data_IF_906413803827
#
_entry.id   IF_906413803827
#
_cell.length_a   1.000
_cell.length_b   1.000
_cell.length_c   1.000
_cell.angle_alpha   90.00
_cell.angle_beta   90.00
_cell.angle_gamma   90.00
#
_symmetry.space_group_name_H-M   'P 1'
#
loop_
_entity.id
_entity.type
_entity.pdbx_description
1 polymer ?
#
# COMPACT_ATOMS: atom_id res chain seq x y z
N UNK A 1 71.59 -2.52 -17.41
CA UNK A 1 70.50 -1.82 -17.41
C UNK A 1 69.71 -2.97 -18.49
N UNK A 2 69.18 -3.89 -17.85
CA UNK A 2 68.52 -5.13 -18.64
C UNK A 2 67.35 -4.71 -19.79
N UNK A 3 67.41 -4.96 -21.06
CA UNK A 3 66.46 -4.80 -21.99
C UNK A 3 65.21 -6.10 -21.91
N UNK A 4 64.18 -6.12 -21.33
CA UNK A 4 63.61 -7.71 -21.57
C UNK A 4 62.20 -7.53 -22.28
N UNK A 5 62.73 -8.36 -23.93
CA UNK A 5 61.55 -8.62 -25.21
C UNK A 5 60.39 -9.73 -24.36
N UNK A 6 59.03 -9.02 -24.78
CA UNK A 6 57.92 -9.89 -24.61
C UNK A 6 57.04 -9.45 -26.07
N UNK A 7 57.27 -10.61 -27.02
CA UNK A 7 56.63 -10.51 -28.35
C UNK A 7 54.97 -11.45 -27.76
N UNK A 8 54.09 -10.88 -28.96
CA UNK A 8 52.96 -11.64 -29.44
C UNK A 8 51.68 -11.31 -28.81
N UNK A 9 51.04 -10.69 -29.62
CA UNK A 9 49.64 -11.12 -30.09
C UNK A 9 48.71 -12.21 -29.57
N UNK A 10 47.68 -12.33 -29.05
CA UNK A 10 46.25 -12.67 -29.54
C UNK A 10 45.18 -12.13 -29.36
N UNK A 11 44.49 -11.92 -30.62
CA UNK A 11 43.19 -11.25 -30.25
C UNK A 11 42.27 -12.50 -29.91
N UNK A 12 41.05 -12.44 -29.12
CA UNK A 12 40.00 -12.82 -28.75
C UNK A 12 38.65 -12.25 -28.80
N UNK A 13 38.49 -11.24 -29.81
CA UNK A 13 37.09 -10.46 -30.16
C UNK A 13 36.09 -11.90 -29.74
N UNK A 14 35.38 -12.50 -28.22
CA UNK A 14 34.36 -13.01 -28.41
C UNK A 14 32.93 -12.29 -28.02
N UNK A 15 32.71 -11.98 -28.72
CA UNK A 15 31.03 -10.95 -28.42
C UNK A 15 30.36 -12.05 -28.14
N UNK A 16 29.39 -11.84 -26.70
CA UNK A 16 28.39 -12.42 -26.31
C UNK A 16 27.60 -10.87 -26.05
N UNK A 17 26.58 -10.88 -27.01
CA UNK A 17 25.11 -10.22 -27.03
C UNK A 17 24.65 -10.93 -26.07
N UNK A 18 24.54 -10.67 -24.73
CA UNK A 18 23.69 -10.54 -23.54
C UNK A 18 22.62 -9.97 -23.86
N UNK A 19 21.75 -10.47 -24.70
CA UNK A 19 20.51 -10.18 -25.19
C UNK A 19 19.93 -9.90 -23.50
N UNK A 20 18.97 -8.74 -23.63
CA UNK A 20 18.26 -7.65 -22.62
C UNK A 20 16.86 -8.35 -21.93
N UNK A 21 16.94 -10.01 -21.51
CA UNK A 21 15.75 -10.73 -21.25
C UNK A 21 15.25 -9.12 -20.23
N UNK A 22 14.23 -8.02 -21.19
CA UNK A 22 13.44 -7.61 -19.94
C UNK A 22 12.45 -8.40 -19.66
N UNK A 23 12.59 -9.26 -18.89
CA UNK A 23 11.42 -10.11 -18.30
C UNK A 23 11.04 -9.14 -16.94
N UNK A 24 9.70 -8.87 -17.35
CA UNK A 24 8.74 -7.92 -16.60
C UNK A 24 9.06 -7.39 -15.57
N UNK A 25 9.22 -5.68 -15.75
CA UNK A 25 9.25 -4.99 -14.11
C UNK A 25 8.23 -5.73 -13.87
N UNK A 26 8.39 -6.12 -12.43
CA UNK A 26 6.87 -6.55 -11.20
C UNK A 26 6.97 -4.88 -11.08
N UNK A 27 6.05 -4.00 -11.10
CA UNK A 27 5.56 -2.94 -11.10
C UNK A 27 6.20 -2.50 -9.49
N UNK A 28 6.94 -1.98 -9.70
CA UNK A 28 7.67 -1.48 -7.90
C UNK A 28 6.39 -1.06 -7.34
N UNK A 29 5.38 -2.07 -6.24
CA UNK A 29 4.71 -1.81 -5.48
C UNK A 29 5.29 -0.71 -4.53
N UNK A 30 5.61 0.38 -5.20
CA UNK A 30 5.98 1.45 -4.25
C UNK A 30 5.18 1.56 -3.21
N UNK A 31 5.14 1.24 -1.73
CA UNK A 31 4.62 1.90 -1.04
C UNK A 31 4.61 3.31 -0.90
N UNK A 32 3.74 3.63 -1.22
CA UNK A 32 3.66 5.12 -1.79
C UNK A 32 3.59 5.96 0.22
N UNK A 33 4.63 6.39 0.93
CA UNK A 33 4.18 7.18 1.94
C UNK A 33 3.56 8.39 0.95
N UNK A 34 2.40 9.22 1.64
CA UNK A 34 1.43 10.08 1.34
C UNK A 34 2.00 11.06 0.21
N UNK A 35 3.31 11.69 0.64
CA UNK A 35 3.90 12.91 0.23
C UNK A 35 4.42 12.34 -1.52
N UNK A 36 4.33 11.22 -1.78
CA UNK A 36 5.13 10.36 -3.15
C UNK A 36 3.56 9.72 -3.50
N UNK A 37 2.45 9.44 -3.21
CA UNK A 37 1.46 8.91 -3.43
C UNK A 37 0.93 9.22 -4.99
N UNK A 38 0.45 8.73 -6.15
CA UNK A 38 0.43 9.02 -7.55
C UNK A 38 -1.31 10.18 -7.51
N UNK A 39 -1.81 10.68 -8.36
CA UNK A 39 -2.61 11.16 -8.41
C UNK A 39 -3.92 10.14 -8.03
N UNK A 40 -5.32 11.18 -6.89
CA UNK A 40 -5.95 10.16 -6.28
C UNK A 40 -6.18 9.81 -4.74
N UNK A 41 -4.82 9.57 -4.30
CA UNK A 41 -4.42 9.76 -2.86
C UNK A 41 -5.11 11.28 -2.08
N UNK A 42 -5.88 10.93 -1.05
CA UNK A 42 -5.94 11.84 -0.28
C UNK A 42 -5.79 11.53 1.14
N UNK A 43 -5.31 11.98 2.09
CA UNK A 43 -5.16 11.70 3.56
C UNK A 43 -3.88 11.79 4.40
N UNK A 44 -3.77 11.72 5.74
CA UNK A 44 -4.33 11.17 6.32
C UNK A 44 -6.23 12.07 7.05
N UNK A 45 -7.01 11.95 7.17
CA UNK A 45 -8.14 12.70 7.53
C UNK A 45 -8.95 11.92 9.09
N UNK A 46 -9.14 12.55 9.74
CA UNK A 46 -9.78 11.95 11.12
C UNK A 46 -11.35 11.58 11.06
N UNK A 47 -11.81 11.55 9.51
CA UNK A 47 -13.02 10.84 9.35
C UNK A 47 -13.13 10.42 8.06
N UNK A 48 -13.78 9.16 7.42
CA UNK A 48 -14.05 8.58 6.01
C UNK A 48 -15.94 8.98 5.88
N UNK A 49 -15.84 9.81 4.83
CA UNK A 49 -16.67 10.06 4.03
C UNK A 49 -17.47 9.21 3.31
N UNK A 50 -19.18 9.35 3.15
CA UNK A 50 -19.45 8.72 2.31
C UNK A 50 -20.75 7.51 2.84
N UNK A 51 -21.14 6.47 2.37
CA UNK A 51 -21.81 5.42 2.72
C UNK A 51 -21.02 4.31 3.63
N UNK A 52 -20.98 3.77 4.55
CA UNK A 52 -20.31 2.96 4.78
C UNK A 52 -20.67 1.45 4.44
N UNK A 53 -19.66 0.84 4.06
CA UNK A 53 -19.62 -0.56 2.50
C UNK A 53 -19.45 -1.84 3.57
N UNK A 54 -18.45 -1.72 4.34
CA UNK A 54 -18.25 -2.93 4.83
C UNK A 54 -17.19 -2.75 6.02
N UNK A 55 -17.22 -3.48 7.19
CA UNK A 55 -15.95 -3.78 8.10
C UNK A 55 -15.41 -4.93 7.97
N UNK A 56 -13.68 -5.11 7.95
CA UNK A 56 -13.19 -6.30 8.18
C UNK A 56 -12.22 -6.03 9.19
N UNK A 57 -12.78 -7.25 10.16
CA UNK A 57 -12.32 -7.60 11.91
C UNK A 57 -10.82 -8.32 11.07
N UNK A 58 -10.12 -7.99 12.45
CA UNK A 58 -8.72 -8.20 12.70
C UNK A 58 -8.80 -9.32 13.53
N UNK A 59 -8.07 -10.60 13.01
CA UNK A 59 -8.34 -11.80 13.91
C UNK A 59 -7.48 -11.25 14.80
N UNK A 60 -7.95 -12.00 15.93
CA UNK A 60 -6.86 -12.08 17.80
C UNK A 60 -6.10 -10.32 18.24
N UNK A 61 -7.12 -9.40 17.78
CA UNK A 61 -7.80 -8.22 18.42
C UNK A 61 -9.20 -8.23 18.53
N UNK A 62 -9.63 -7.06 19.08
CA UNK A 62 -10.78 -6.31 18.90
C UNK A 62 -10.98 -4.96 17.67
N UNK A 63 -9.96 -4.88 16.94
CA UNK A 63 -9.26 -3.87 16.06
C UNK A 63 -10.07 -4.78 14.53
N UNK A 64 -10.13 -3.87 13.64
CA UNK A 64 -11.32 -3.54 12.49
C UNK A 64 -10.66 -2.81 11.50
N UNK A 65 -10.54 -2.97 10.29
CA UNK A 65 -10.84 -1.38 9.16
C UNK A 65 -12.30 -1.64 8.68
N UNK A 66 -12.57 -0.27 8.80
CA UNK A 66 -14.03 0.27 7.96
C UNK A 66 -13.70 0.33 6.35
N UNK A 67 -14.51 0.45 5.75
CA UNK A 67 -14.64 1.17 4.25
C UNK A 67 -15.71 1.51 4.42
N UNK A 68 -15.65 3.14 3.70
CA UNK A 68 -16.82 3.75 3.49
C UNK A 68 -16.22 3.91 1.69
N UNK A 69 -17.43 4.47 1.03
CA UNK A 69 -17.57 4.79 -0.80
C UNK A 69 -18.20 6.10 -0.58
N UNK A 70 -17.71 6.82 -1.62
CA UNK A 70 -18.74 8.02 -2.09
C UNK A 70 -18.47 8.16 -3.23
N UNK A 71 -19.83 8.00 -3.61
CA UNK A 71 -19.80 8.27 -5.42
C UNK A 71 -19.97 9.79 -6.00
N UNK A 72 -19.67 10.66 -5.41
CA UNK A 72 -19.26 11.82 -6.24
C UNK A 72 -18.30 11.72 -7.07
N UNK A 73 -18.45 12.48 -7.62
CA UNK A 73 -17.21 13.01 -9.02
C UNK A 73 -16.66 11.42 -9.43
N UNK A 74 -15.63 11.00 -9.94
CA UNK A 74 -15.48 9.88 -9.66
C UNK A 74 -15.37 8.67 -9.11
N UNK A 75 -15.53 8.52 -7.77
CA UNK A 75 -15.96 8.01 -6.83
C UNK A 75 -14.90 7.85 -6.00
N UNK A 76 -15.14 7.52 -4.62
CA UNK A 76 -13.84 6.85 -3.51
C UNK A 76 -14.33 6.37 -2.62
N UNK A 77 -13.38 5.08 -2.63
CA UNK A 77 -13.05 4.81 -1.34
C UNK A 77 -12.43 5.13 -0.28
N UNK A 78 -12.60 5.07 1.51
CA UNK A 78 -11.77 5.57 2.21
C UNK A 78 -11.63 4.31 2.80
N UNK A 79 -10.55 3.80 3.73
CA UNK A 79 -10.45 2.89 4.85
C UNK A 79 -9.66 3.79 6.01
N UNK A 80 -10.34 3.20 6.76
CA UNK A 80 -10.10 3.23 8.58
C UNK A 80 -9.34 1.94 9.45
N UNK A 81 -8.50 1.65 9.72
CA UNK A 81 -7.97 1.05 10.93
C UNK A 81 -8.44 1.25 12.62
N UNK A 82 -9.28 0.91 12.94
CA UNK A 82 -9.77 1.08 14.34
C UNK A 82 -9.16 -0.32 15.20
N UNK A 83 -8.56 0.49 16.49
CA UNK A 83 -8.17 -0.55 17.61
C UNK A 83 -8.81 -0.04 18.53
N UNK A 84 -9.67 -1.53 19.29
CA UNK A 84 -10.08 -1.22 20.33
C UNK A 84 -9.83 -1.88 21.59
N UNK A 85 -8.49 -1.69 21.49
CA UNK A 85 -7.85 -2.31 23.03
C UNK A 85 -7.31 -1.26 23.92
N UNK A 86 -7.65 -1.69 25.14
CA UNK A 86 -6.45 -0.85 25.70
C UNK A 86 -5.64 -0.57 25.83
N UNK A 87 -4.57 0.76 25.43
CA UNK A 87 -2.94 1.09 25.40
C UNK A 87 -2.84 1.56 24.03
N UNK A 88 -1.48 2.14 23.84
CA UNK A 88 -1.16 2.83 22.69
C UNK A 88 -0.51 1.85 21.96
N UNK A 89 -0.98 1.55 20.55
CA UNK A 89 -0.95 0.36 19.91
C UNK A 89 -0.20 1.25 18.00
N UNK A 90 0.66 0.61 17.86
CA UNK A 90 0.95 1.06 16.04
C UNK A 90 -0.50 0.68 15.56
N UNK A 91 -1.42 1.20 14.53
CA UNK A 91 -2.18 1.24 13.98
C UNK A 91 -1.85 1.50 12.40
N UNK A 92 -2.18 0.80 11.62
CA UNK A 92 -1.93 1.10 10.27
C UNK A 92 -3.00 0.53 9.22
N UNK A 93 -3.36 1.22 8.51
CA UNK A 93 -3.93 1.32 7.11
C UNK A 93 -3.33 1.65 5.64
N UNK A 94 -3.79 0.12 4.70
CA UNK A 94 -3.21 0.06 3.71
C UNK A 94 -4.07 0.55 2.27
N UNK A 95 -3.85 0.99 1.55
CA UNK A 95 -5.34 0.78 -0.06
C UNK A 95 -4.19 0.76 -1.26
N UNK A 96 -5.13 -0.31 -2.00
CA UNK A 96 -4.17 -0.33 -3.24
C UNK A 96 -5.66 -0.31 -4.14
N UNK A 97 -4.96 0.75 -5.11
CA UNK A 97 -6.01 1.08 -6.38
C UNK A 97 -5.06 0.79 -7.77
N UNK A 98 -5.53 0.65 -9.00
CA UNK A 98 -5.07 0.19 -10.15
C UNK A 98 -3.39 0.43 -10.06
N UNK A 99 -2.83 -0.49 -9.36
CA UNK A 99 -1.42 -0.78 -9.71
C UNK A 99 -0.47 -0.20 -8.41
N UNK A 100 -1.36 0.93 -7.81
CA UNK A 100 -0.26 1.87 -6.87
C UNK A 100 -0.60 1.50 -5.49
N UNK A 101 -0.01 1.58 -4.29
CA UNK A 101 -0.30 1.28 -2.80
C UNK A 101 -0.05 2.27 -1.85
N UNK A 102 -0.82 2.77 -0.96
CA UNK A 102 -0.37 3.51 -0.18
C UNK A 102 -0.95 3.44 1.37
N UNK A 103 -0.09 3.73 2.00
CA UNK A 103 -0.53 3.84 3.34
C UNK A 103 -0.29 4.57 4.42
N UNK A 104 -1.12 4.42 5.70
CA UNK A 104 -1.13 5.68 6.68
C UNK A 104 -0.98 4.88 8.16
N UNK A 105 -0.24 5.33 9.22
CA UNK A 105 -0.51 4.50 10.31
C UNK A 105 -0.25 5.70 11.18
N UNK A 106 -0.63 5.09 12.43
CA UNK A 106 -0.15 6.03 13.67
C UNK A 106 0.34 5.10 14.55
N UNK A 107 1.50 5.69 15.10
CA UNK A 107 2.53 5.20 16.26
C UNK A 107 3.07 6.04 16.81
N UNK A 108 2.60 7.24 17.25
CA UNK A 108 2.86 8.59 18.13
C UNK A 108 1.52 9.54 19.01
N UNK A 109 1.06 8.63 19.00
CA UNK A 109 -0.49 9.36 19.86
C UNK A 109 -0.99 10.36 19.31
N UNK A 110 -1.22 10.42 17.73
CA UNK A 110 -2.14 11.45 17.13
C UNK A 110 -3.99 10.66 17.11
N UNK A 111 -3.89 9.90 17.17
CA UNK A 111 -5.26 8.99 17.45
C UNK A 111 -4.95 7.50 18.27
N UNK A 112 -5.82 7.98 19.37
CA UNK A 112 -5.66 6.72 20.52
C UNK A 112 -6.22 5.03 19.81
N UNK A 113 -7.06 5.49 19.15
CA UNK A 113 -7.93 4.29 18.81
C UNK A 113 -8.24 4.06 17.41
N UNK A 114 -7.68 4.72 16.72
CA UNK A 114 -7.51 4.34 15.25
C UNK A 114 -6.28 4.97 14.05
N UNK A 115 -6.25 4.43 13.09
CA UNK A 115 -5.49 4.77 12.29
C UNK A 115 -5.83 6.28 11.13
N UNK A 116 -5.53 7.45 11.02
CA UNK A 116 -6.35 8.47 10.27
C UNK A 116 -6.86 7.76 8.51
N UNK A 117 -8.14 8.17 8.34
CA UNK A 117 -8.47 7.85 7.07
C UNK A 117 -7.61 8.05 5.69
N UNK A 118 -7.30 6.87 4.91
CA UNK A 118 -7.17 7.28 3.56
C UNK A 118 -7.85 7.10 2.38
N UNK A 119 -7.69 8.30 1.59
CA UNK A 119 -8.75 7.86 0.31
C UNK A 119 -7.67 7.35 -0.86
N UNK A 120 -8.45 6.83 -1.96
CA UNK A 120 -8.42 6.84 -3.38
C UNK A 120 -9.57 7.00 -4.04
N UNK A 121 -9.46 7.70 -5.42
CA UNK A 121 -9.97 8.45 -6.30
C UNK A 121 -10.63 6.64 -7.50
N UNK A 122 -11.11 7.04 -8.49
CA UNK A 122 -11.43 5.94 -9.62
C UNK A 122 -11.90 5.00 -9.05
N UNK A 123 -13.15 5.00 -7.73
CA UNK A 123 -13.45 4.00 -7.09
C UNK A 123 -14.59 3.75 -8.14
N UNK A 124 -15.12 4.43 -9.13
CA UNK A 124 -16.31 3.75 -9.94
C UNK A 124 -16.40 2.81 -11.13
N UNK A 125 -15.04 2.69 -11.33
CA UNK A 125 -14.92 1.83 -12.60
C UNK A 125 -13.60 0.77 -12.00
N UNK A 126 -13.42 0.65 -10.66
CA UNK A 126 -12.03 0.00 -10.32
C UNK A 126 -12.47 -0.51 -8.68
N UNK A 127 -12.27 -2.00 -8.48
CA UNK A 127 -11.86 -2.11 -7.10
C UNK A 127 -10.43 -1.98 -6.15
N UNK A 128 -10.76 -1.57 -4.92
CA UNK A 128 -10.02 -1.26 -4.06
C UNK A 128 -9.41 -2.84 -3.83
N UNK A 129 -8.24 -2.60 -3.03
CA UNK A 129 -7.71 -3.81 -2.09
C UNK A 129 -7.65 -2.97 -0.79
N UNK A 130 -7.77 -3.44 0.50
CA UNK A 130 -8.13 -3.03 1.42
C UNK A 130 -7.05 -3.94 2.64
N UNK A 131 -6.11 -3.77 3.31
CA UNK A 131 -5.58 -4.36 4.30
C UNK A 131 -5.23 -3.23 5.77
N UNK A 132 -5.73 -3.89 7.09
CA UNK A 132 -5.15 -3.24 8.25
C UNK A 132 -4.43 -3.88 9.28
N UNK A 133 -3.57 -2.91 10.00
CA UNK A 133 -3.14 -3.91 10.77
C UNK A 133 -2.85 -3.41 12.31
N UNK A 134 -2.91 -4.52 13.54
CA UNK A 134 -2.75 -3.62 14.51
C UNK A 134 -1.41 -4.20 15.49
N UNK A 135 -0.77 -3.75 15.78
CA UNK A 135 0.70 -3.76 16.46
C UNK A 135 0.58 -4.27 18.07
N UNK A 136 -0.01 -5.48 18.63
CA UNK A 136 0.03 -5.21 19.98
C UNK A 136 0.97 -5.80 20.92
N UNK A 137 1.60 -5.19 21.52
CA UNK A 137 3.03 -5.88 22.25
C UNK A 137 4.36 -6.51 21.37
N UNK A 138 4.03 -5.07 20.19
CA UNK A 138 5.16 -6.03 19.37
C UNK A 138 4.98 -6.89 18.39
N UNK A 139 3.72 -7.49 18.49
CA UNK A 139 3.42 -8.64 17.55
C UNK A 139 2.31 -7.88 16.22
N UNK A 140 2.45 -7.86 15.12
CA UNK A 140 1.31 -7.20 14.44
C UNK A 140 0.39 -8.68 13.80
N UNK A 141 -1.15 -8.26 14.02
CA UNK A 141 -2.01 -8.72 13.89
C UNK A 141 -2.86 -8.20 12.51
N UNK A 142 -2.80 -9.09 11.13
CA UNK A 142 -3.12 -8.51 9.68
C UNK A 142 -4.75 -8.81 9.66
N UNK A 143 -5.77 -8.20 9.00
CA UNK A 143 -6.96 -7.93 8.56
C UNK A 143 -6.69 -9.24 7.62
N UNK A 144 -5.78 -9.43 6.74
CA UNK A 144 -5.49 -9.94 5.44
C UNK A 144 -6.09 -8.73 4.36
N UNK A 145 -5.75 -9.43 2.90
CA UNK A 145 -5.98 -8.56 2.32
C UNK A 145 -7.35 -8.25 1.62
N UNK A 146 -8.54 -7.50 1.69
CA UNK A 146 -9.72 -7.62 1.21
C UNK A 146 -10.00 -6.77 -0.26
N UNK A 147 -10.85 -7.45 -0.94
CA UNK A 147 -11.08 -6.47 -2.18
C UNK A 147 -12.09 -6.07 -2.71
N UNK A 148 -12.62 -4.57 -1.74
CA UNK A 148 -13.77 -4.09 -2.15
C UNK A 148 -13.91 -3.19 -3.32
N UNK A 149 -15.48 -3.29 -3.99
CA UNK A 149 -15.66 -2.83 -5.01
C UNK A 149 -16.80 -2.48 -4.86
N UNK A 150 -17.53 -1.15 -5.89
CA UNK A 150 -18.31 -0.40 -5.74
C UNK A 150 -19.80 -1.31 -5.54
N UNK A 151 -20.85 -1.00 -4.99
CA UNK A 151 -21.52 -1.49 -4.53
C UNK A 151 -22.81 -1.84 -5.93
N UNK A 152 -23.85 -2.46 -6.37
CA UNK A 152 -24.32 -2.34 -7.25
C UNK A 152 -25.64 -1.42 -6.85
N UNK A 153 -25.86 -0.34 -8.04
CA UNK A 153 -27.15 0.29 -8.16
C UNK A 153 -27.94 -0.21 -7.83
N UNK A 154 -28.94 -0.12 -6.92
CA UNK A 154 -30.07 -0.28 -6.80
C UNK A 154 -31.42 0.22 -7.43
#
# INVERSE_FOLDING_TARGET
MEIRRRIATAVAVIGLVATTAFGGAAAASAQTFPDKAPPGYAGPFPTCKGAFLEQIDIPQTTGYVRVWYSSEGSGTFCAMTFDNLDGKHHIEVVLQHAGWTTQWYDSDDDYETYAGGIYVSDANTLCAKVYGEVTVNGVPHPSGWNTICKPPVA
#
